data_IF_789076731595
#
_entry.id   IF_789076731595
#
_cell.length_a   1.000
_cell.length_b   1.000
_cell.length_c   1.000
_cell.angle_alpha   90.00
_cell.angle_beta   90.00
_cell.angle_gamma   90.00
#
_symmetry.space_group_name_H-M   'P 1'
#
loop_
_entity.id
_entity.type
_entity.pdbx_description
1 polymer ?
#
# COMPACT_ATOMS: atom_id res chain seq x y z
N UNK A 1 -32.17 -28.99 9.37
CA UNK A 1 -31.04 -28.57 8.51
C UNK A 1 -31.26 -27.21 8.08
N UNK A 2 -30.09 -26.73 8.82
CA UNK A 2 -29.94 -25.06 8.56
C UNK A 2 -29.00 -24.94 7.51
N UNK A 3 -29.68 -24.45 6.12
CA UNK A 3 -29.33 -24.16 5.18
C UNK A 3 -27.84 -23.30 5.13
N UNK A 4 -26.70 -23.75 4.77
CA UNK A 4 -25.53 -22.59 5.01
C UNK A 4 -26.29 -21.57 3.87
N UNK A 5 -26.29 -20.56 4.64
CA UNK A 5 -26.15 -19.49 4.41
C UNK A 5 -25.00 -18.76 3.38
N UNK A 6 -25.34 -18.74 2.35
CA UNK A 6 -24.22 -17.93 1.22
C UNK A 6 -24.44 -16.65 1.08
N UNK A 7 -22.96 -15.67 1.39
CA UNK A 7 -22.57 -14.62 1.67
C UNK A 7 -22.62 -14.10 0.00
N UNK A 8 -23.56 -12.60 -0.46
CA UNK A 8 -23.00 -11.67 -1.67
C UNK A 8 -22.11 -10.79 -0.36
N UNK A 9 -20.93 -10.40 -0.64
CA UNK A 9 -20.40 -9.13 -0.05
C UNK A 9 -20.47 -8.24 -1.46
N UNK A 10 -20.88 -7.15 -1.24
CA UNK A 10 -21.26 -5.94 -1.62
C UNK A 10 -20.30 -4.63 -1.16
N UNK A 11 -19.92 -3.72 -1.81
CA UNK A 11 -19.85 -2.51 -1.82
C UNK A 11 -20.89 -1.56 -2.22
N UNK A 12 -21.38 -1.26 -0.83
CA UNK A 12 -21.59 0.60 -1.81
C UNK A 12 -20.91 1.38 -2.31
N UNK A 13 -20.60 1.89 -2.89
CA UNK A 13 -19.60 3.20 -3.62
C UNK A 13 -20.10 4.76 -3.34
N UNK A 14 -20.51 4.86 -2.71
CA UNK A 14 -21.47 6.32 -2.93
C UNK A 14 -20.18 7.45 -3.19
N UNK A 15 -19.03 6.92 -3.22
CA UNK A 15 -17.77 8.38 -3.63
C UNK A 15 -16.67 7.63 -4.79
N UNK A 16 -16.71 8.48 -6.10
CA UNK A 16 -15.83 8.11 -7.13
C UNK A 16 -14.32 8.25 -6.41
N UNK A 17 -14.28 9.20 -5.36
CA UNK A 17 -12.63 9.09 -5.07
C UNK A 17 -12.07 7.92 -4.05
N UNK A 18 -12.52 6.62 -3.82
CA UNK A 18 -12.01 5.65 -3.07
C UNK A 18 -10.91 5.02 -3.85
N UNK A 19 -9.93 4.68 -3.49
CA UNK A 19 -8.88 4.19 -3.89
C UNK A 19 -8.32 3.14 -3.53
N UNK A 20 -8.54 2.23 -5.16
CA UNK A 20 -7.79 0.47 -5.07
C UNK A 20 -7.25 0.29 -3.55
N UNK A 21 -6.26 0.31 -3.16
CA UNK A 21 -5.87 -0.28 -1.86
C UNK A 21 -5.89 0.24 -0.69
N UNK A 22 -5.91 2.07 -0.18
CA UNK A 22 -6.75 2.37 0.41
C UNK A 22 -8.23 2.34 1.23
N UNK A 23 -8.59 1.94 0.37
CA UNK A 23 -9.67 1.93 0.83
C UNK A 23 -10.31 0.37 0.59
N UNK A 24 -10.56 -0.30 -1.15
CA UNK A 24 -10.73 -1.50 -1.47
C UNK A 24 -10.21 -2.51 -0.91
N UNK A 25 -9.23 -2.67 -1.08
CA UNK A 25 -8.06 -3.76 -0.33
C UNK A 25 -8.23 -3.42 1.28
N UNK A 26 -7.48 -2.76 1.74
CA UNK A 26 -7.74 -2.62 3.55
C UNK A 26 -8.85 -3.02 4.05
N UNK A 27 -10.15 -2.55 3.43
CA UNK A 27 -11.87 -2.85 3.85
C UNK A 27 -11.64 -4.24 3.82
N UNK A 28 -11.36 -5.28 2.39
CA UNK A 28 -11.67 -6.44 2.08
C UNK A 28 -10.95 -7.10 3.34
N UNK A 29 -9.44 -6.61 3.35
CA UNK A 29 -8.47 -7.38 4.54
C UNK A 29 -9.65 -7.37 6.04
N UNK A 30 -9.78 -5.79 6.83
CA UNK A 30 -10.90 -6.04 7.52
C UNK A 30 -11.60 -6.90 7.83
N UNK A 31 -12.09 -7.53 6.87
CA UNK A 31 -13.57 -8.60 6.76
C UNK A 31 -13.20 -10.08 7.03
N UNK A 32 -11.99 -10.07 6.22
CA UNK A 32 -11.33 -11.32 6.03
C UNK A 32 -10.66 -12.72 7.45
N UNK A 33 -10.05 -11.72 8.48
CA UNK A 33 -10.56 -12.42 9.77
C UNK A 33 -11.98 -13.24 9.96
N UNK A 34 -12.97 -11.92 9.95
CA UNK A 34 -14.49 -12.45 10.09
C UNK A 34 -14.74 -13.50 9.29
N UNK A 35 -15.00 -13.84 8.20
CA UNK A 35 -15.22 -14.63 7.03
C UNK A 35 -14.49 -15.94 7.48
N UNK A 36 -13.03 -16.21 7.56
CA UNK A 36 -12.18 -17.02 8.20
C UNK A 36 -13.02 -17.90 9.42
N UNK A 37 -12.55 -16.78 10.39
CA UNK A 37 -12.93 -17.69 11.78
C UNK A 37 -14.70 -18.66 11.75
N UNK A 38 -15.70 -17.22 10.69
CA UNK A 38 -16.81 -17.80 10.24
C UNK A 38 -16.93 -19.22 9.66
N UNK A 39 -15.99 -19.48 8.75
CA UNK A 39 -16.05 -20.70 7.75
C UNK A 39 -16.77 -20.31 6.62
N UNK A 40 -16.57 -19.10 5.94
CA UNK A 40 -17.55 -18.19 4.95
C UNK A 40 -16.55 -18.02 4.15
N UNK A 41 -17.43 -18.80 2.52
CA UNK A 41 -16.66 -18.39 0.87
C UNK A 41 -17.01 -17.53 0.59
N UNK A 42 -17.55 -16.42 0.53
CA UNK A 42 -18.63 -15.30 -0.09
C UNK A 42 -18.50 -15.25 -1.75
N UNK A 43 -19.59 -14.56 -2.43
CA UNK A 43 -19.05 -14.12 -3.45
C UNK A 43 -19.06 -12.58 -3.15
N UNK A 44 -17.82 -12.14 -3.67
CA UNK A 44 -17.76 -10.38 -3.91
C UNK A 44 -18.14 -10.18 -4.81
N UNK A 45 -18.94 -8.79 -4.93
CA UNK A 45 -19.21 -8.02 -5.91
C UNK A 45 -18.99 -6.57 -5.27
N UNK A 46 -17.71 -6.10 -5.49
CA UNK A 46 -16.75 -4.94 -5.11
C UNK A 46 -16.69 -4.42 -6.25
N UNK A 47 -17.50 -3.06 -6.31
CA UNK A 47 -17.23 -2.34 -7.85
C UNK A 47 -16.69 -1.10 -7.23
N UNK A 48 -16.11 -0.58 -8.02
CA UNK A 48 -15.58 1.21 -8.44
C UNK A 48 -15.32 1.34 -9.50
N UNK A 49 -15.64 3.23 -9.40
CA UNK A 49 -15.91 4.32 -10.97
C UNK A 49 -14.63 4.21 -11.43
N UNK A 50 -13.95 4.09 -10.43
CA UNK A 50 -12.30 4.60 -11.05
C UNK A 50 -11.34 3.71 -11.64
N UNK A 51 -12.00 2.51 -11.46
CA UNK A 51 -10.62 0.91 -11.29
C UNK A 51 -11.61 0.01 -12.54
N UNK A 52 -13.01 0.66 -12.39
CA UNK A 52 -13.84 -0.42 -13.56
C UNK A 52 -13.92 0.53 -15.03
N UNK A 53 -14.64 -0.06 -15.79
CA UNK A 53 -14.72 0.22 -16.99
C UNK A 53 -16.46 0.97 -17.20
N UNK A 54 -16.54 1.14 -15.76
CA UNK A 54 -18.17 1.72 -15.56
C UNK A 54 -18.72 1.13 -14.27
N UNK A 55 -19.72 2.26 -13.19
CA UNK A 55 -20.15 1.52 -12.14
C UNK A 55 -20.13 0.73 -11.57
N UNK A 56 -21.06 -0.25 -12.77
CA UNK A 56 -21.48 -1.51 -12.55
C UNK A 56 -20.32 -2.58 -12.24
N UNK A 57 -18.98 -2.58 -13.14
CA UNK A 57 -18.69 -3.68 -12.99
C UNK A 57 -17.85 -3.77 -11.80
N UNK A 58 -17.57 -4.84 -11.78
CA UNK A 58 -16.92 -5.65 -10.45
C UNK A 58 -15.83 -5.37 -10.49
N UNK A 59 -14.94 -4.85 -9.45
CA UNK A 59 -13.01 -4.50 -9.52
C UNK A 59 -12.89 -5.88 -8.64
N UNK A 60 -13.44 -6.82 -7.35
CA UNK A 60 -13.28 -7.55 -7.10
C UNK A 60 -14.77 -8.72 -6.71
N UNK A 61 -14.59 -10.10 -7.68
CA UNK A 61 -12.92 -10.09 -8.65
C UNK A 61 -12.96 -9.68 -9.61
N UNK A 62 -11.64 -9.69 -10.23
CA UNK A 62 -11.54 -8.90 -11.51
C UNK A 62 -9.75 -8.68 -11.23
N UNK A 63 -9.77 -7.62 -10.29
CA UNK A 63 -8.24 -7.33 -10.35
C UNK A 63 -7.24 -8.42 -9.65
N UNK A 64 -8.22 -9.24 -8.46
CA UNK A 64 -7.81 -10.63 -8.17
C UNK A 64 -8.57 -11.88 -8.19
N UNK A 65 -7.89 -12.87 -8.34
CA UNK A 65 -8.79 -14.28 -8.45
C UNK A 65 -9.19 -14.63 -6.91
N UNK A 66 -10.47 -15.26 -7.69
CA UNK A 66 -10.66 -15.55 -6.23
C UNK A 66 -9.93 -17.15 -5.46
N UNK A 67 -9.37 -17.43 -4.65
CA UNK A 67 -8.34 -18.68 -4.81
C UNK A 67 -9.45 -20.02 -4.18
N UNK A 68 -11.07 -19.87 -4.38
CA UNK A 68 -11.68 -20.88 -4.06
C UNK A 68 -12.81 -20.58 -4.61
N UNK A 69 -13.84 -21.61 -5.35
CA UNK A 69 -14.85 -21.51 -5.45
C UNK A 69 -16.28 -20.97 -4.55
N UNK A 70 -16.96 -19.88 -4.65
CA UNK A 70 -18.16 -19.47 -3.90
C UNK A 70 -18.67 -20.44 -3.92
N UNK A 71 -18.92 -21.07 -2.56
CA UNK A 71 -20.44 -21.81 -2.39
C UNK A 71 -21.74 -21.20 -2.94
N UNK A 72 -22.76 -22.32 -3.70
CA UNK A 72 -23.50 -22.39 -4.20
C UNK A 72 -24.82 -22.50 -3.24
N UNK A 73 -26.19 -21.68 -3.25
CA UNK A 73 -27.54 -21.96 -2.82
C UNK A 73 -28.00 -20.19 -2.28
N UNK A 74 -28.88 -19.90 -1.64
CA UNK A 74 -29.40 -18.92 -1.37
C UNK A 74 -28.57 -17.83 -0.53
N UNK A 75 -28.61 -16.54 -1.59
CA UNK A 75 -27.90 -15.62 -1.60
C UNK A 75 -28.30 -14.77 -0.11
N UNK A 76 -27.40 -13.97 0.37
CA UNK A 76 -27.89 -12.95 1.35
C UNK A 76 -26.78 -11.97 0.96
N UNK A 77 -27.11 -10.64 0.85
CA UNK A 77 -26.49 -9.79 0.64
C UNK A 77 -26.00 -8.99 1.79
N UNK A 78 -24.30 -8.79 1.77
CA UNK A 78 -24.20 -8.26 3.06
C UNK A 78 -23.12 -6.84 2.90
N UNK A 79 -23.22 -5.87 3.46
CA UNK A 79 -22.66 -4.28 2.99
C UNK A 79 -21.11 -5.08 3.54
N UNK A 80 -19.97 -4.66 3.04
CA UNK A 80 -18.60 -4.91 3.22
C UNK A 80 -18.19 -3.45 4.42
N UNK A 81 -18.89 -2.36 4.19
CA UNK A 81 -18.82 -1.52 5.12
C UNK A 81 -19.89 -1.98 6.38
N UNK A 82 -20.61 -2.56 6.71
CA UNK A 82 -21.23 -2.97 7.54
C UNK A 82 -20.65 -4.19 8.03
N UNK A 83 -20.02 -5.01 7.72
CA UNK A 83 -19.12 -6.06 8.08
C UNK A 83 -17.57 -5.52 8.62
N UNK A 84 -17.23 -4.87 8.29
CA UNK A 84 -15.94 -3.46 8.69
C UNK A 84 -16.70 -3.96 10.26
N UNK A 85 -17.38 -3.26 10.42
CA UNK A 85 -18.11 -2.94 12.23
C UNK A 85 -18.28 -4.20 12.67
N UNK A 86 -18.41 -5.33 12.38
CA UNK A 86 -18.14 -6.89 13.40
C UNK A 86 -16.93 -7.17 13.32
N UNK A 87 -15.95 -6.73 12.56
CA UNK A 87 -14.47 -7.72 11.89
C UNK A 87 -13.76 -7.17 13.84
N UNK A 88 -13.46 -8.15 13.61
CA UNK A 88 -12.76 -8.22 15.32
C UNK A 88 -11.30 -8.41 14.95
N UNK A 89 -10.78 -7.07 15.52
CA UNK A 89 -9.07 -7.20 15.61
C UNK A 89 -8.19 -7.51 14.60
N UNK A 90 -7.47 -6.55 13.77
CA UNK A 90 -6.06 -7.19 13.54
C UNK A 90 -5.27 -8.30 13.75
N UNK A 91 -4.52 -9.04 12.55
CA UNK A 91 -3.58 -9.64 12.93
C UNK A 91 -2.30 -8.94 13.32
N UNK A 92 -2.41 -7.96 13.45
CA UNK A 92 -0.90 -6.89 14.10
C UNK A 92 -0.15 -6.53 13.15
N UNK A 93 0.66 -7.11 13.37
CA UNK A 93 1.87 -7.16 12.61
C UNK A 93 2.49 -8.58 12.19
N UNK A 94 1.61 -9.82 12.26
CA UNK A 94 1.71 -10.58 11.81
C UNK A 94 1.50 -11.11 10.37
N UNK A 95 2.66 -10.64 9.76
CA UNK A 95 2.72 -10.72 8.14
C UNK A 95 2.60 -11.87 7.25
N UNK A 96 2.65 -13.03 8.06
CA UNK A 96 2.78 -14.12 7.65
C UNK A 96 1.11 -14.61 7.76
N UNK A 97 0.85 -14.14 8.94
CA UNK A 97 -0.59 -14.83 8.93
C UNK A 97 -1.58 -13.73 8.28
N UNK A 98 -1.16 -12.78 7.82
CA UNK A 98 -2.37 -11.78 6.83
C UNK A 98 -1.51 -12.45 5.45
N UNK A 99 -0.81 -12.52 5.07
CA UNK A 99 -0.03 -13.23 3.45
C UNK A 99 -1.16 -14.56 3.67
N UNK A 100 -1.38 -15.42 4.47
CA UNK A 100 -1.53 -16.07 4.83
C UNK A 100 -3.73 -16.81 4.40
N UNK A 101 -4.17 -15.39 5.22
CA UNK A 101 -5.19 -15.72 5.19
C UNK A 101 -5.41 -14.90 3.83
N UNK A 102 -4.72 -13.47 3.48
CA UNK A 102 -5.08 -12.99 2.24
C UNK A 102 -5.50 -14.59 0.77
N UNK A 103 -4.11 -15.07 1.02
CA UNK A 103 -3.66 -16.26 -0.17
C UNK A 103 -4.85 -17.24 -0.36
N UNK A 104 -5.42 -17.89 1.03
CA UNK A 104 -7.02 -18.42 0.65
C UNK A 104 -8.14 -17.76 0.03
N UNK A 105 -8.40 -16.76 0.30
CA UNK A 105 -9.95 -15.99 -0.27
C UNK A 105 -9.10 -15.44 -1.94
N UNK A 106 -7.80 -15.15 -2.36
CA UNK A 106 -7.64 -14.20 -3.41
C UNK A 106 -6.35 -14.91 -3.50
N UNK A 107 -6.03 -14.46 -5.00
CA UNK A 107 -4.47 -14.83 -5.76
C UNK A 107 -4.68 -13.52 -6.95
N UNK A 108 -3.15 -13.39 -7.06
CA UNK A 108 -2.61 -12.61 -8.06
C UNK A 108 -3.06 -13.27 -9.53
N UNK A 109 -3.69 -12.56 -10.27
CA UNK A 109 -4.09 -12.88 -11.68
C UNK A 109 -3.17 -13.39 -12.46
N UNK A 110 -2.63 -14.58 -13.48
CA UNK A 110 -1.91 -14.92 -14.08
C UNK A 110 -1.32 -14.25 -15.17
N UNK A 111 -2.46 -13.08 -15.78
CA UNK A 111 -2.23 -12.54 -16.79
C UNK A 111 -1.00 -11.24 -15.67
N UNK A 112 -1.25 -10.70 -14.61
CA UNK A 112 -0.19 -10.07 -13.93
C UNK A 112 1.00 -10.13 -13.47
N UNK A 113 1.12 -11.95 -12.78
CA UNK A 113 2.35 -13.17 -12.59
C UNK A 113 3.45 -12.80 -14.14
N UNK A 114 2.72 -13.06 -15.27
CA UNK A 114 3.12 -13.26 -16.21
C UNK A 114 3.68 -12.00 -16.95
N UNK A 115 3.11 -10.68 -16.75
CA UNK A 115 3.79 -9.26 -16.55
C UNK A 115 4.53 -9.06 -16.00
N UNK A 116 4.46 -9.43 -14.76
CA UNK A 116 5.74 -9.06 -13.95
C UNK A 116 7.06 -9.79 -14.37
N UNK A 117 6.45 -11.48 -14.37
CA UNK A 117 7.92 -11.43 -15.03
C UNK A 117 8.48 -11.60 -16.29
N UNK A 118 7.74 -11.22 -17.06
CA UNK A 118 8.74 -10.69 -18.21
C UNK A 118 9.21 -9.20 -18.49
N UNK A 119 8.80 -8.24 -17.23
CA UNK A 119 9.40 -7.04 -16.68
C UNK A 119 10.85 -7.60 -15.63
N UNK A 120 10.77 -8.65 -14.80
CA UNK A 120 12.16 -9.23 -14.69
C UNK A 120 12.56 -8.15 -13.53
N UNK A 121 12.14 -8.18 -12.70
CA UNK A 121 12.97 -7.58 -10.97
C UNK A 121 14.14 -8.57 -10.71
N UNK A 122 15.56 -8.01 -10.61
CA UNK A 122 16.92 -8.25 -10.63
C UNK A 122 16.65 -8.06 -8.89
N UNK A 123 17.30 -9.40 -8.57
CA UNK A 123 17.76 -9.26 -6.75
C UNK A 123 18.02 -8.23 -6.38
N UNK A 124 19.00 -7.63 -6.91
CA UNK A 124 19.70 -6.45 -6.21
C UNK A 124 18.85 -4.98 -6.75
N UNK A 125 17.31 -4.51 -6.71
CA UNK A 125 16.98 -4.07 -6.92
C UNK A 125 16.29 -3.57 -5.55
N UNK A 126 16.06 -1.84 -5.67
CA UNK A 126 15.84 -0.99 -4.45
C UNK A 126 14.30 -0.67 -5.58
N UNK A 127 13.40 -0.82 -4.99
CA UNK A 127 12.16 -0.69 -5.05
C UNK A 127 11.97 0.87 -4.42
N UNK A 128 11.17 2.27 -5.07
CA UNK A 128 10.78 2.93 -4.70
C UNK A 128 9.61 3.50 -4.93
N UNK A 129 8.89 3.50 -4.10
CA UNK A 129 7.05 3.78 -4.28
C UNK A 129 7.02 5.38 -3.90
N UNK A 130 6.78 6.27 -4.75
CA UNK A 130 6.68 8.00 -4.43
C UNK A 130 5.16 8.02 -4.66
N UNK A 131 4.23 8.76 -3.85
CA UNK A 131 3.26 9.14 -4.39
C UNK A 131 3.03 10.75 -4.18
N UNK A 132 3.01 11.33 -5.11
CA UNK A 132 2.67 13.01 -4.84
C UNK A 132 1.67 13.84 -5.12
N UNK A 133 0.83 13.49 -6.34
CA UNK A 133 -0.22 14.04 -6.74
C UNK A 133 -0.87 14.70 -5.94
N UNK A 134 -1.71 13.33 -5.32
CA UNK A 134 -2.95 14.00 -4.02
C UNK A 134 -2.46 13.99 -2.88
N UNK A 135 -1.30 13.39 -2.77
CA UNK A 135 -0.47 13.53 -1.22
C UNK A 135 0.42 14.55 -0.88
N UNK A 136 0.96 15.34 -2.00
CA UNK A 136 0.93 16.73 -1.34
C UNK A 136 0.56 17.76 -1.11
N UNK A 137 -1.02 17.80 -0.68
CA UNK A 137 -2.10 18.69 -0.64
C UNK A 137 -2.20 18.03 1.15
N UNK A 138 -1.96 18.53 1.78
CA UNK A 138 -1.03 18.16 3.22
C UNK A 138 -2.71 18.30 3.95
N UNK A 139 -4.15 18.22 3.13
CA UNK A 139 -5.26 18.35 4.29
C UNK A 139 -5.75 16.87 4.56
N UNK A 140 -4.99 15.78 3.61
CA UNK A 140 -5.29 14.73 3.54
C UNK A 140 -5.08 13.24 4.46
N UNK A 141 -3.83 13.13 4.36
CA UNK A 141 -3.16 11.79 4.71
C UNK A 141 -1.80 11.70 5.59
N UNK A 142 -1.00 12.74 5.14
CA UNK A 142 0.29 12.41 5.36
C UNK A 142 1.40 13.96 4.92
N UNK A 143 2.43 14.20 5.83
CA UNK A 143 3.19 14.95 5.50
C UNK A 143 3.94 14.13 4.07
N UNK A 144 3.95 15.49 3.38
CA UNK A 144 4.43 15.39 2.17
C UNK A 144 6.04 15.23 2.36
N UNK A 145 6.65 14.23 1.46
CA UNK A 145 8.05 13.62 1.36
C UNK A 145 8.32 14.24 0.13
N UNK A 146 9.40 15.31 -0.12
CA UNK A 146 9.81 15.73 -0.85
C UNK A 146 10.86 14.41 -1.58
N UNK A 147 11.01 15.14 -3.49
CA UNK A 147 11.58 14.28 -4.34
C UNK A 147 13.31 14.32 -3.43
N UNK A 148 13.74 15.29 -3.25
CA UNK A 148 15.22 14.87 -2.05
C UNK A 148 15.26 14.63 -1.32
N UNK A 149 14.09 14.24 -0.03
CA UNK A 149 14.44 12.95 0.62
C UNK A 149 14.01 11.84 0.41
N UNK A 150 13.27 11.04 -0.62
CA UNK A 150 13.02 10.00 -1.26
C UNK A 150 13.80 9.64 -2.09
N UNK A 151 14.99 10.96 -2.50
CA UNK A 151 16.10 10.18 -3.66
C UNK A 151 17.34 10.03 -2.37
N UNK A 152 17.64 10.86 -1.72
CA UNK A 152 18.35 10.96 -0.41
C UNK A 152 18.48 9.64 0.04
N UNK A 153 17.49 9.17 0.60
CA UNK A 153 17.08 7.78 1.30
C UNK A 153 17.70 6.52 0.64
N UNK A 154 17.01 6.99 -0.43
CA UNK A 154 17.71 6.01 -1.78
C UNK A 154 19.21 5.55 -2.07
N UNK A 155 19.46 6.91 -1.86
CA UNK A 155 21.38 6.65 -2.10
C UNK A 155 22.18 6.74 -0.79
N UNK A 156 21.07 6.64 0.19
CA UNK A 156 21.85 6.20 1.46
C UNK A 156 21.50 4.57 1.71
N UNK A 157 20.27 3.67 0.99
CA UNK A 157 20.41 2.79 0.93
C UNK A 157 21.07 1.76 -0.09
N UNK A 158 21.66 2.53 -1.05
CA UNK A 158 22.68 1.88 -1.92
C UNK A 158 23.87 2.36 -1.55
N UNK A 159 24.47 2.81 -0.50
CA UNK A 159 25.48 2.93 0.13
C UNK A 159 25.81 1.77 1.47
N UNK A 160 24.44 1.73 2.04
CA UNK A 160 24.28 0.56 3.33
C UNK A 160 24.44 -0.83 2.36
N UNK A 161 23.72 -1.23 1.38
CA UNK A 161 23.69 -2.00 0.39
C UNK A 161 24.30 -2.40 -0.55
N UNK A 162 25.49 -3.32 -0.93
CA UNK A 162 26.48 -2.67 -1.75
C UNK A 162 25.87 -3.73 -3.00
N UNK A 163 25.01 -4.40 -2.58
CA UNK A 163 23.83 -5.79 -3.15
C UNK A 163 23.07 -4.95 -3.95
N UNK A 164 22.90 -3.76 -4.14
CA UNK A 164 21.57 -3.12 -4.91
C UNK A 164 22.43 -2.24 -6.05
N UNK A 165 21.75 -2.86 -7.17
CA UNK A 165 22.54 -2.48 -8.32
C UNK A 165 21.16 -1.58 -9.03
N UNK A 166 19.83 -1.70 -8.94
CA UNK A 166 19.32 -1.10 -9.63
C UNK A 166 17.75 -0.96 -9.11
N UNK A 167 17.54 0.23 -9.91
CA UNK A 167 16.00 1.22 -9.06
C UNK A 167 15.08 1.32 -9.73
N UNK A 168 14.15 0.12 -9.16
CA UNK A 168 12.57 0.52 -9.84
C UNK A 168 12.22 1.15 -9.28
N UNK A 169 11.28 1.93 -9.70
CA UNK A 169 10.10 3.21 -9.36
C UNK A 169 9.08 2.92 -9.97
N UNK A 170 7.86 2.69 -9.07
CA UNK A 170 6.56 3.01 -8.86
C UNK A 170 6.32 4.47 -8.43
N UNK A 171 5.50 4.81 -9.03
CA UNK A 171 5.09 6.65 -8.71
C UNK A 171 3.88 6.79 -9.83
N UNK A 172 3.67 7.91 -9.53
CA UNK A 172 2.09 8.58 -10.43
C UNK A 172 2.56 10.29 -10.13
N UNK A 173 3.94 10.37 -10.72
CA UNK A 173 4.77 11.88 -10.87
C UNK A 173 5.88 11.24 -11.81
N UNK A 174 5.67 11.75 -13.42
CA UNK A 174 6.73 11.58 -14.29
C UNK A 174 7.95 12.48 -13.25
N UNK A 175 7.68 13.85 -12.65
CA UNK A 175 9.25 14.63 -12.73
C UNK A 175 9.68 13.88 -11.63
N UNK A 176 9.02 12.78 -10.76
CA UNK A 176 10.16 12.32 -9.62
C UNK A 176 10.76 10.74 -10.81
N UNK A 177 10.44 10.62 -11.72
CA UNK A 177 11.34 9.29 -12.59
C UNK A 177 12.28 10.38 -13.01
N UNK A 178 11.85 11.67 -13.62
CA UNK A 178 13.26 12.08 -14.46
C UNK A 178 14.06 12.22 -13.19
N UNK A 179 14.05 12.78 -12.06
CA UNK A 179 14.70 13.56 -10.77
C UNK A 179 15.54 12.35 -10.86
N UNK A 180 15.03 11.11 -10.25
CA UNK A 180 15.79 9.86 -10.19
C UNK A 180 16.83 9.56 -11.44
N UNK A 181 16.26 9.58 -12.59
CA UNK A 181 17.48 9.17 -13.86
C UNK A 181 18.61 10.32 -13.53
N UNK A 182 18.19 11.44 -13.37
CA UNK A 182 19.34 12.35 -13.43
C UNK A 182 20.56 12.75 -11.78
N UNK A 183 19.58 11.65 -10.93
CA UNK A 183 20.26 11.50 -9.75
C UNK A 183 21.06 10.21 -9.70
N UNK A 184 20.41 9.25 -10.16
CA UNK A 184 21.34 8.43 -10.30
C UNK A 184 21.68 7.35 -11.93
N UNK A 185 22.53 8.82 -12.61
CA UNK A 185 22.86 8.62 -13.93
C UNK A 185 23.66 7.34 -14.61
N UNK A 186 24.60 6.86 -13.51
CA UNK A 186 25.12 5.50 -13.20
C UNK A 186 24.32 4.26 -12.95
N UNK A 187 23.19 4.43 -12.50
CA UNK A 187 22.12 2.96 -11.93
C UNK A 187 21.61 2.89 -13.10
N UNK A 188 21.05 1.75 -13.25
CA UNK A 188 20.15 1.28 -14.05
C UNK A 188 18.42 1.61 -13.20
N UNK A 189 17.61 2.77 -13.71
CA UNK A 189 16.45 2.83 -13.52
C UNK A 189 15.63 2.71 -14.45
N UNK A 190 14.74 1.90 -13.77
CA UNK A 190 13.67 1.49 -14.25
C UNK A 190 11.79 1.63 -13.81
N UNK A 191 11.18 1.81 -14.71
CA UNK A 191 9.71 1.54 -14.51
C UNK A 191 8.71 1.20 -15.23
N UNK A 192 7.87 1.23 -14.78
CA UNK A 192 6.26 0.97 -16.45
C UNK A 192 6.31 1.47 -17.28
N UNK A 193 7.04 2.77 -17.67
CA UNK A 193 7.05 3.65 -18.66
C UNK A 193 6.03 4.60 -18.46
N UNK A 194 4.66 4.42 -18.30
CA UNK A 194 3.67 4.91 -18.24
C UNK A 194 3.42 5.44 -16.72
N UNK A 195 3.46 6.51 -16.28
CA UNK A 195 2.74 7.04 -14.97
C UNK A 195 1.77 7.08 -15.06
N UNK A 196 0.49 6.22 -14.33
CA UNK A 196 -0.74 6.18 -14.44
C UNK A 196 -1.39 7.35 -13.09
N UNK A 197 -1.99 8.34 -13.22
CA UNK A 197 -2.69 9.05 -12.38
C UNK A 197 -4.32 8.82 -11.87
N UNK A 198 -4.29 8.10 -10.59
CA UNK A 198 -5.51 7.87 -10.05
C UNK A 198 -6.85 8.16 -10.64
N UNK A 199 -6.94 9.65 -10.34
CA UNK A 199 -7.82 10.87 -10.47
C UNK A 199 -7.99 11.48 -11.96
N UNK A 200 -7.49 10.88 -12.81
CA UNK A 200 -7.68 11.40 -14.02
C UNK A 200 -9.21 10.99 -14.68
N UNK A 201 -9.34 12.02 -15.38
CA UNK A 201 -11.07 12.01 -15.58
C UNK A 201 -11.02 10.86 -17.15
N UNK A 202 -10.23 10.02 -16.96
CA UNK A 202 -9.80 9.54 -18.41
C UNK A 202 -10.52 7.78 -17.85
N UNK A 203 -11.21 7.63 -18.09
CA UNK A 203 -11.56 5.96 -17.97
C UNK A 203 -10.82 5.66 -18.56
N UNK A 204 -9.51 4.95 -17.59
CA UNK A 204 -8.37 3.74 -17.62
C UNK A 204 -8.71 2.76 -17.67
N UNK A 205 -9.08 1.53 -18.58
CA UNK A 205 -9.20 0.23 -18.17
C UNK A 205 -8.55 -0.39 -17.58
N UNK A 206 -6.67 -0.27 -17.76
CA UNK A 206 -5.77 -1.09 -17.04
C UNK A 206 -5.39 -0.75 -16.10
N UNK A 207 -5.76 0.48 -15.33
CA UNK A 207 -5.39 1.13 -14.62
C UNK A 207 -5.21 0.27 -12.75
N UNK A 208 -6.47 -0.96 -12.96
CA UNK A 208 -6.59 -1.27 -11.62
C UNK A 208 -5.09 -2.48 -11.72
N UNK A 209 -4.81 -3.35 -13.22
CA UNK A 209 -4.18 -4.06 -13.53
C UNK A 209 -2.33 -3.11 -12.97
N UNK A 210 -2.37 -2.03 -14.05
CA UNK A 210 -0.80 -1.58 -13.35
C UNK A 210 -0.74 -1.55 -12.32
N UNK A 211 -1.88 -0.57 -11.42
CA UNK A 211 -1.32 -0.35 -9.98
C UNK A 211 -1.11 -2.06 -9.32
N UNK A 212 -1.75 -3.04 -9.83
CA UNK A 212 -1.62 -4.10 -8.92
C UNK A 212 -0.15 -4.45 -9.69
N UNK A 213 0.15 -4.58 -10.87
CA UNK A 213 1.83 -4.56 -11.26
C UNK A 213 2.68 -4.36 -10.53
N UNK A 214 2.53 -2.47 -10.33
CA UNK A 214 3.31 -2.02 -9.80
C UNK A 214 3.50 -3.29 -8.20
N UNK A 215 2.04 -3.26 -7.44
CA UNK A 215 2.64 -3.71 -6.01
C UNK A 215 3.43 -4.68 -6.26
N UNK A 216 2.98 -5.87 -7.16
CA UNK A 216 3.73 -6.93 -7.30
C UNK A 216 5.61 -7.01 -7.83
N UNK A 217 5.27 -6.26 -8.78
CA UNK A 217 7.34 -6.08 -9.29
C UNK A 217 7.76 -5.22 -7.49
N UNK A 218 7.29 -4.13 -7.10
CA UNK A 218 7.89 -4.00 -5.44
C UNK A 218 8.15 -5.37 -4.51
N UNK A 219 6.92 -5.94 -4.70
CA UNK A 219 7.20 -7.22 -3.36
C UNK A 219 8.26 -8.30 -4.12
N UNK A 220 9.06 -7.89 -5.66
CA UNK A 220 9.94 -8.43 -5.84
C UNK A 220 11.08 -7.85 -5.57
N UNK A 221 11.04 -6.81 -5.30
CA UNK A 221 13.22 -5.82 -5.06
C UNK A 221 13.14 -7.08 -3.49
N UNK A 222 14.51 -6.55 -3.84
CA UNK A 222 15.33 -6.64 -2.22
C UNK A 222 14.91 -5.58 -0.78
N UNK A 223 14.54 -4.64 -1.73
CA UNK A 223 13.63 -3.91 -0.06
C UNK A 223 13.41 -2.82 -0.71
N UNK A 224 12.63 -1.96 -0.01
CA UNK A 224 11.21 -0.93 -0.92
C UNK A 224 11.60 0.30 0.48
N UNK A 225 11.87 1.42 -0.23
CA UNK A 225 11.48 2.72 0.14
C UNK A 225 9.98 3.48 -0.30
N UNK A 226 9.37 3.84 0.59
CA UNK A 226 7.87 4.55 0.33
C UNK A 226 7.70 5.67 0.80
N UNK A 227 6.55 6.13 0.33
CA UNK A 227 6.08 7.23 1.05
C UNK A 227 4.59 6.89 1.45
N UNK A 228 3.77 7.55 1.70
CA UNK A 228 2.38 6.99 3.10
C UNK A 228 1.83 6.43 1.76
N UNK A 229 1.64 5.32 1.20
CA UNK A 229 0.59 4.34 0.40
C UNK A 229 0.08 2.65 0.67
N UNK A 230 -0.70 2.85 1.11
CA UNK A 230 -1.73 1.54 0.65
C UNK A 230 -1.24 0.97 -0.28
N UNK A 231 -0.56 0.69 -1.47
CA UNK A 231 -0.15 0.32 -2.42
C UNK A 231 0.82 -0.42 -2.27
N UNK A 232 2.20 0.02 -1.84
CA UNK A 232 3.67 -0.53 -1.13
C UNK A 232 3.38 -0.99 0.22
N UNK A 233 2.58 -0.27 0.97
CA UNK A 233 1.99 -1.78 2.08
C UNK A 233 1.39 -3.22 1.51
N UNK A 234 0.86 -2.98 0.41
CA UNK A 234 0.06 -4.34 0.08
C UNK A 234 1.26 -5.41 -0.53
N UNK A 235 2.52 -4.54 -1.30
CA UNK A 235 3.89 -5.24 -1.58
C UNK A 235 4.34 -6.64 -0.63
N UNK A 236 3.84 -6.22 0.90
CA UNK A 236 4.55 -6.59 2.36
C UNK A 236 3.58 -8.05 2.54
N UNK A 237 2.25 -7.50 2.12
CA UNK A 237 0.97 -9.11 1.81
C UNK A 237 1.36 -9.76 0.92
N UNK A 238 2.37 -9.29 -0.08
CA UNK A 238 2.66 -10.34 -1.24
C UNK A 238 4.01 -11.07 -0.95
N UNK A 239 4.66 -10.74 -0.01
CA UNK A 239 6.15 -11.25 0.29
C UNK A 239 6.15 -10.93 2.01
N UNK A 240 6.13 -11.56 2.76
CA UNK A 240 6.04 -11.06 4.39
C UNK A 240 7.08 -10.89 5.14
N UNK A 241 8.29 -10.77 3.94
CA UNK A 241 9.28 -11.15 4.52
C UNK A 241 10.28 -9.50 3.96
N UNK A 242 9.33 -9.16 2.68
CA UNK A 242 10.03 -8.36 2.24
C UNK A 242 10.56 -7.42 3.27
N UNK A 243 11.53 -6.11 3.31
CA UNK A 243 11.89 -5.34 4.19
C UNK A 243 11.44 -3.54 3.36
N UNK A 244 10.42 -2.95 4.16
CA UNK A 244 9.41 -1.57 3.85
C UNK A 244 10.14 -0.94 5.04
N UNK A 245 10.52 0.28 4.43
CA UNK A 245 11.08 1.29 4.90
C UNK A 245 10.04 2.77 4.59
N UNK A 246 9.26 3.37 5.57
CA UNK A 246 8.66 4.63 5.23
C UNK A 246 9.79 5.71 5.16
N UNK A 247 10.18 6.55 4.22
CA UNK A 247 10.25 7.73 4.28
C UNK A 247 9.72 9.13 5.16
N UNK A 248 9.78 9.80 6.06
CA UNK A 248 9.65 10.52 6.49
C UNK A 248 9.70 11.93 6.95
N UNK A 249 8.83 12.93 6.54
CA UNK A 249 9.65 14.19 6.79
C UNK A 249 9.42 14.97 8.08
N UNK A 250 8.56 14.51 8.54
CA UNK A 250 8.51 15.04 10.39
C UNK A 250 7.80 13.80 11.15
N UNK A 251 8.01 13.81 12.54
CA UNK A 251 7.79 13.13 13.63
C UNK A 251 6.28 12.90 14.15
N UNK A 252 5.21 13.47 12.93
CA UNK A 252 4.02 13.55 13.75
C UNK A 252 3.13 12.59 12.54
N UNK A 253 2.64 11.95 12.68
CA UNK A 253 1.93 11.21 11.78
C UNK A 253 0.90 11.11 12.27
N UNK A 254 -0.36 11.38 11.62
CA UNK A 254 -1.89 11.35 11.84
C UNK A 254 -2.31 10.61 11.38
N UNK A 255 -2.11 9.45 10.29
CA UNK A 255 -2.32 8.14 9.69
C UNK A 255 -1.49 7.08 10.01
N UNK A 256 -2.38 6.04 9.80
CA UNK A 256 -1.75 4.78 9.76
C UNK A 256 -0.54 4.50 8.77
N UNK A 257 0.81 4.21 9.14
CA UNK A 257 2.33 4.82 8.27
C UNK A 257 2.17 3.25 6.78
N UNK A 258 1.00 2.71 7.06
CA UNK A 258 0.82 1.59 5.45
C UNK A 258 1.64 0.55 5.70
N UNK A 259 2.12 -0.18 6.62
CA UNK A 259 2.87 -1.18 6.91
C UNK A 259 4.43 -1.59 6.74
N UNK A 260 4.90 -0.07 7.15
CA UNK A 260 6.51 -0.31 7.43
C UNK A 260 7.12 -1.07 8.43
N UNK A 261 8.26 -1.41 8.33
CA UNK A 261 9.22 -2.27 9.25
C UNK A 261 9.95 -0.92 10.22
N UNK A 262 9.99 0.30 9.41
CA UNK A 262 10.88 1.15 10.55
C UNK A 262 10.71 2.47 9.71
N UNK A 263 10.43 3.66 10.19
CA UNK A 263 10.84 5.08 9.36
C UNK A 263 12.34 5.51 9.05
N UNK A 264 12.11 6.07 7.95
CA UNK A 264 13.81 7.12 7.79
C UNK A 264 13.55 8.30 8.00
N UNK A 265 13.75 8.64 9.13
CA UNK A 265 13.31 10.44 9.51
C UNK A 265 14.12 10.95 8.80
N UNK A 266 13.54 12.33 7.81
CA UNK A 266 14.01 13.15 7.41
C UNK A 266 14.86 14.80 8.10
N UNK A 267 13.84 14.52 9.48
CA UNK A 267 14.04 15.48 10.14
C UNK A 267 15.75 15.72 10.83
N UNK A 268 15.88 14.42 10.61
CA UNK A 268 17.35 14.60 11.41
C UNK A 268 18.03 14.91 10.29
N UNK A 269 19.15 15.94 10.83
CA UNK A 269 20.12 17.19 9.64
C UNK A 269 21.16 15.85 8.97
N UNK A 270 21.24 15.86 8.03
CA UNK A 270 21.50 15.60 6.53
C UNK A 270 23.73 15.29 6.85
N UNK A 271 23.93 14.01 6.20
CA UNK A 271 25.69 14.51 6.62
C UNK A 271 26.08 12.21 7.27
N UNK A 272 27.16 12.91 7.36
CA UNK A 272 27.76 11.26 8.10
C UNK A 272 27.22 9.97 9.12
N UNK A 273 26.28 11.13 9.49
CA UNK A 273 25.39 10.50 10.95
C UNK A 273 24.10 9.67 10.24
N UNK A 274 23.57 10.46 9.04
CA UNK A 274 22.20 10.20 8.32
C UNK A 274 23.00 8.55 7.61
N UNK A 275 24.36 8.68 6.72
CA UNK A 275 24.66 7.40 5.73
C UNK A 275 24.71 6.59 7.32
N UNK A 276 25.46 6.47 8.35
CA UNK A 276 25.55 5.77 9.41
C UNK A 276 24.05 5.18 10.12
N UNK A 277 23.48 5.96 10.70
CA UNK A 277 21.80 6.15 10.77
C UNK A 277 21.25 4.70 9.87
N UNK A 278 21.10 4.75 8.82
CA UNK A 278 21.07 4.15 7.18
C UNK A 278 21.22 2.67 7.02
N UNK A 279 22.81 2.47 7.64
CA UNK A 279 23.39 1.59 7.05
C UNK A 279 22.78 0.70 8.71
N UNK A 280 22.94 1.06 9.74
CA UNK A 280 22.35 0.47 11.14
C UNK A 280 20.90 0.02 11.17
N UNK A 281 19.68 1.04 10.25
CA UNK A 281 18.57 0.39 9.84
C UNK A 281 18.19 -0.78 8.72
N UNK A 282 19.03 -0.46 7.85
CA UNK A 282 19.25 -1.37 7.10
C UNK A 282 19.71 -2.68 7.16
N UNK A 283 20.51 -2.86 8.58
CA UNK A 283 21.26 -3.96 9.63
C UNK A 283 20.16 -4.39 10.32
N UNK A 284 19.10 -4.04 10.66
CA UNK A 284 17.73 -4.34 11.38
C UNK A 284 18.16 -3.74 13.19
N UNK A 285 19.22 -3.17 13.12
CA UNK A 285 19.25 -2.05 14.02
C UNK A 285 18.31 -0.70 14.24
N UNK A 286 16.93 -1.14 14.54
CA UNK A 286 16.17 0.39 14.93
C UNK A 286 16.65 1.17 15.74
N UNK A 287 17.18 2.43 15.45
CA UNK A 287 16.62 3.54 16.20
C UNK A 287 15.37 4.04 16.92
N UNK A 288 15.15 4.52 18.17
CA UNK A 288 13.95 4.59 18.57
C UNK A 288 13.19 5.92 17.87
N UNK A 289 13.78 6.67 17.02
CA UNK A 289 12.86 7.52 16.57
C UNK A 289 12.90 6.59 14.55
N UNK A 290 13.50 5.73 14.66
CA UNK A 290 12.90 5.19 13.66
C UNK A 290 11.63 3.50 13.76
N UNK A 291 11.43 4.04 14.98
CA UNK A 291 10.34 2.52 15.10
C UNK A 291 9.05 3.36 14.52
N UNK A 292 8.37 2.13 14.64
CA UNK A 292 6.62 2.43 14.48
C UNK A 292 6.55 2.45 15.47
N UNK A 293 5.60 3.42 16.19
CA UNK A 293 4.82 3.73 17.34
C UNK A 293 3.63 2.37 16.95
N UNK A 294 3.74 1.71 18.47
CA UNK A 294 2.89 0.35 18.41
C UNK A 294 1.38 0.69 18.51
N UNK A 295 0.71 2.16 18.43
CA UNK A 295 -0.57 2.87 18.42
C UNK A 295 -0.99 2.11 17.50
N UNK A 296 0.55 1.80 16.25
CA UNK A 296 -0.05 2.19 14.47
C UNK A 296 0.46 0.42 14.05
N UNK A 297 0.76 -0.45 15.20
CA UNK A 297 1.52 -1.61 14.91
C UNK A 297 -0.23 -2.90 14.88
N UNK A 298 -0.86 -2.28 16.31
CA UNK A 298 -1.55 -2.99 16.64
C UNK A 298 -3.44 -2.54 15.94
N UNK A 299 -3.16 -1.32 14.98
CA UNK A 299 -4.25 -0.86 14.72
C UNK A 299 -4.49 -0.58 12.94
N UNK A 300 -3.85 -1.56 12.62
CA UNK A 300 -3.89 -1.93 11.18
C UNK A 300 -5.27 -1.80 10.48
N UNK A 301 -5.55 -2.24 10.95
CA UNK A 301 -7.93 -2.50 10.48
C UNK A 301 -8.39 -1.38 11.63
N UNK A 302 -7.93 -1.43 12.69
CA UNK A 302 -9.25 -0.04 13.34
C UNK A 302 -8.20 1.17 13.38
N UNK A 303 -9.02 1.66 12.30
CA UNK A 303 -8.66 3.15 12.75
C UNK A 303 -9.36 4.17 13.95
N UNK A 304 -8.90 4.95 14.69
CA UNK A 304 -9.56 4.62 15.78
C UNK A 304 -10.76 5.70 15.16
N UNK A 305 -11.87 5.54 16.23
CA UNK A 305 -13.19 6.37 16.68
C UNK A 305 -12.67 7.99 16.35
N UNK A 306 -11.74 8.12 16.53
CA UNK A 306 -11.62 9.47 16.20
C UNK A 306 -11.02 10.12 15.54
N UNK A 307 -11.26 10.26 14.89
CA UNK A 307 -11.13 10.69 13.13
C UNK A 307 -11.92 12.50 13.16
N UNK A 308 -12.82 12.32 13.45
CA UNK A 308 -13.92 13.87 13.45
C UNK A 308 -12.79 14.63 14.47
N UNK A 309 -12.13 14.44 15.39
CA UNK A 309 -10.99 14.84 16.21
C UNK A 309 -9.64 15.42 15.70
N UNK A 310 -9.17 14.25 15.10
CA UNK A 310 -8.15 14.21 14.27
C UNK A 310 -8.40 15.59 13.03
N UNK A 311 -9.61 15.26 12.25
CA UNK A 311 -9.77 16.40 11.19
C UNK A 311 -9.71 17.47 11.68
N UNK A 312 -10.24 17.79 12.58
CA UNK A 312 -10.47 19.00 13.63
C UNK A 312 -8.99 19.68 13.85
N UNK A 313 -8.23 18.94 14.67
CA UNK A 313 -7.16 19.23 15.13
C UNK A 313 -6.13 19.75 14.04
N UNK A 314 -6.43 18.97 12.68
CA UNK A 314 -5.58 18.95 11.21
C UNK A 314 -5.90 20.57 10.60
N UNK A 315 -7.13 20.73 10.57
CA UNK A 315 -7.70 21.92 10.00
C UNK A 315 -7.36 23.36 10.78
N UNK A 316 -7.64 22.95 12.44
CA UNK A 316 -6.91 23.94 13.12
C UNK A 316 -5.14 24.25 13.11
N UNK A 317 -4.52 23.21 12.61
CA UNK A 317 -2.77 23.36 12.69
C UNK A 317 -2.74 23.59 11.05
N UNK A 318 -3.24 23.79 10.35
CA UNK A 318 -3.29 24.75 9.06
C UNK A 318 -3.90 25.81 8.87
N UNK A 319 -4.84 26.36 9.67
CA UNK A 319 -5.38 27.59 9.76
C UNK A 319 -4.11 28.26 10.64
N UNK A 320 -4.01 28.10 11.40
CA UNK A 320 -1.84 28.58 12.15
C UNK A 320 -1.14 28.78 11.76
N UNK A 321 -0.48 28.32 10.34
CA UNK A 321 0.15 28.10 10.20
C UNK A 321 0.29 29.13 8.43
N UNK A 322 -0.75 29.03 8.14
CA UNK A 322 -0.73 30.69 7.46
C UNK A 322 -0.84 32.30 7.91
#
# INVERSE_FOLDING_TARGET
>A
MTGSKNWIITTRLHDLQEGLFGQIVLWTFEVLPYLNQAGLWPQWKIRSVLYGQGPEQIVIPGVFDLAYAPQEGALVDQSLLALRSKALSALGDDWQGLHDLWHRFFKVPQRIQARADSFGIAAGTLGLHYRGTDKNHALHDTNPVSYSDMLDAAAEAFVADPQLKVLFIATDEVGFVEAARLRFADLEVRNLGEVSFHKSDVLDHDRADRALLDCVLLSRCRLVLKCSSALSGFAKVLKPELPIYRVAACKYFYDVPYFPDAFIPRWVAPGADSQRRAARLFAGDWLEDSRVPERFRRSFLHQPRYRGLQRWARRLHYVLKR
#
